data_IF_654919135556
#
_entry.id   IF_654919135556
#
_cell.length_a   1.000
_cell.length_b   1.000
_cell.length_c   1.000
_cell.angle_alpha   90.00
_cell.angle_beta   90.00
_cell.angle_gamma   90.00
#
_symmetry.space_group_name_H-M   'P 1'
#
loop_
_entity.id
_entity.type
_entity.pdbx_description
1 polymer ?
#
# COMPACT_ATOMS: atom_id res chain seq x y z
N UNK A 1 24.10 9.49 11.89
CA UNK A 1 23.74 8.03 11.81
C UNK A 1 21.76 7.69 12.21
N UNK A 2 21.64 8.82 11.89
CA UNK A 2 19.47 8.56 12.57
C UNK A 2 18.73 8.55 10.84
N UNK A 3 19.03 8.87 9.32
CA UNK A 3 18.32 8.51 8.77
C UNK A 3 17.87 7.75 8.03
N UNK A 4 18.84 6.30 7.97
CA UNK A 4 18.29 5.08 8.09
C UNK A 4 16.94 4.44 8.85
N UNK A 5 17.10 4.56 9.99
CA UNK A 5 15.82 4.63 10.82
C UNK A 5 14.44 4.93 10.48
N UNK A 6 14.36 6.08 10.20
CA UNK A 6 13.16 6.86 9.43
C UNK A 6 12.38 6.17 8.31
N UNK A 7 13.49 6.02 7.46
CA UNK A 7 13.25 5.30 5.92
C UNK A 7 12.25 3.59 6.24
N UNK A 8 13.45 3.16 7.35
CA UNK A 8 12.56 1.81 7.29
C UNK A 8 11.10 2.03 7.74
N UNK A 9 10.82 2.67 8.97
CA UNK A 9 10.04 2.94 9.76
C UNK A 9 8.76 3.60 9.27
N UNK A 10 8.98 3.98 7.91
CA UNK A 10 8.00 4.43 6.87
C UNK A 10 7.75 3.69 5.94
N UNK A 11 9.08 2.70 5.63
CA UNK A 11 8.71 2.05 4.34
C UNK A 11 7.56 0.65 4.95
N UNK A 12 7.80 0.43 5.93
CA UNK A 12 7.32 -0.77 7.19
C UNK A 12 5.45 0.24 6.98
N UNK A 13 5.45 1.11 7.52
CA UNK A 13 4.03 1.60 7.40
C UNK A 13 2.91 1.49 6.26
N UNK A 14 3.77 2.17 5.17
CA UNK A 14 3.52 2.23 3.45
C UNK A 14 3.07 0.32 3.33
N UNK A 15 3.84 -0.48 3.35
CA UNK A 15 3.65 -1.88 3.18
C UNK A 15 2.52 -2.44 4.27
N UNK A 16 2.17 -1.73 5.55
CA UNK A 16 0.74 -2.26 6.34
C UNK A 16 -0.04 -1.55 5.76
N UNK A 17 -0.41 -0.37 5.08
CA UNK A 17 -1.67 -0.24 4.07
C UNK A 17 -1.70 -0.30 3.13
N UNK A 18 -0.50 -0.58 2.40
CA UNK A 18 -1.32 -1.51 1.09
C UNK A 18 -1.60 -3.08 1.59
N UNK A 19 -0.87 -4.00 2.40
CA UNK A 19 -2.03 -5.07 2.59
C UNK A 19 -3.18 -4.73 3.13
N UNK A 20 -3.86 -3.84 4.08
CA UNK A 20 -4.96 -3.41 4.10
C UNK A 20 -5.86 -3.60 3.26
N UNK A 21 -5.26 -2.54 2.31
CA UNK A 21 -5.99 -2.19 0.99
C UNK A 21 -6.20 -3.67 0.27
N UNK A 22 -5.62 -3.98 -0.03
CA UNK A 22 -5.58 -5.83 -0.90
C UNK A 22 -6.42 -6.52 -0.29
N UNK A 23 -6.55 -6.55 1.12
CA UNK A 23 -7.71 -7.00 2.18
C UNK A 23 -9.10 -6.72 2.06
N UNK A 24 -8.96 -5.40 2.22
CA UNK A 24 -10.46 -4.76 1.60
C UNK A 24 -10.94 -4.83 0.03
N UNK A 25 -9.96 -5.11 -0.68
CA UNK A 25 -9.85 -4.80 -2.12
C UNK A 25 -10.78 -6.49 -1.91
N UNK A 26 -9.93 -7.48 -1.98
CA UNK A 26 -10.28 -9.04 -1.88
C UNK A 26 -11.98 -9.39 -1.16
N UNK A 27 -12.25 -8.38 0.10
CA UNK A 27 -13.98 -8.28 0.66
C UNK A 27 -14.36 -7.88 -0.70
N UNK A 28 -14.37 -7.10 -0.96
CA UNK A 28 -15.26 -5.85 -2.32
C UNK A 28 -14.86 -6.85 -3.65
N UNK A 29 -14.13 -7.39 -3.94
CA UNK A 29 -14.38 -8.32 -4.74
C UNK A 29 -15.13 -9.37 -4.27
N UNK A 30 -15.23 -10.09 -3.61
CA UNK A 30 -15.58 -11.23 -3.44
C UNK A 30 -17.57 -10.99 -2.53
N UNK A 31 -17.90 -9.81 -2.65
CA UNK A 31 -18.78 -9.47 -2.59
C UNK A 31 -19.72 -8.78 -3.74
N UNK A 32 -18.57 -8.54 -4.63
CA UNK A 32 -19.02 -8.30 -6.07
C UNK A 32 -19.54 -7.03 -6.23
N UNK A 33 -18.94 -5.93 -5.13
CA UNK A 33 -18.33 -4.75 -5.54
C UNK A 33 -17.63 -4.41 -5.97
N UNK A 34 -17.84 -4.28 -7.30
CA UNK A 34 -17.06 -4.15 -8.47
C UNK A 34 -15.93 -2.28 -8.43
N UNK A 35 -16.95 -1.87 -7.89
CA UNK A 35 -16.71 -0.21 -8.01
C UNK A 35 -15.87 0.04 -6.80
N UNK A 36 -16.16 -0.40 -5.80
CA UNK A 36 -15.13 -0.40 -4.53
C UNK A 36 -14.09 -0.87 -4.74
N UNK A 37 -14.10 -1.89 -5.00
CA UNK A 37 -13.03 -3.05 -5.74
C UNK A 37 -12.10 -1.62 -6.69
N UNK A 38 -12.81 -1.33 -7.51
CA UNK A 38 -12.09 -0.25 -8.22
C UNK A 38 -11.73 1.09 -8.02
N UNK A 39 -11.88 1.63 -6.66
CA UNK A 39 -11.51 2.43 -5.86
C UNK A 39 -10.22 2.25 -5.10
N UNK A 40 -10.44 1.04 -4.58
CA UNK A 40 -9.59 0.31 -3.47
C UNK A 40 -8.39 0.11 -3.97
N UNK A 41 -8.09 -0.26 -5.34
CA UNK A 41 -6.80 -1.44 -6.26
C UNK A 41 -6.39 0.19 -6.64
N UNK A 42 -6.87 1.56 -6.97
CA UNK A 42 -6.06 2.58 -7.53
C UNK A 42 -5.48 3.60 -6.10
N UNK A 43 -6.08 3.25 -5.09
CA UNK A 43 -5.27 3.42 -3.77
C UNK A 43 -4.32 2.82 -3.69
N UNK A 44 -4.31 1.54 -3.79
CA UNK A 44 -3.40 0.43 -3.05
C UNK A 44 -1.96 0.55 -4.79
N UNK A 45 -2.84 0.79 -5.46
CA UNK A 45 -1.29 1.33 -6.60
C UNK A 45 -0.58 2.10 -6.28
N UNK A 46 -1.20 3.67 -6.20
CA UNK A 46 -0.56 4.81 -4.94
C UNK A 46 0.79 3.94 -4.05
N UNK A 47 -0.16 3.61 -3.33
CA UNK A 47 0.79 3.40 -2.44
C UNK A 47 1.84 2.36 -2.72
N UNK A 48 1.70 1.66 -3.52
CA UNK A 48 2.82 0.56 -4.08
C UNK A 48 4.59 1.19 -4.89
N UNK A 49 3.55 2.44 -5.84
CA UNK A 49 4.25 3.31 -6.14
C UNK A 49 5.51 4.12 -5.46
N UNK A 50 4.54 4.53 -4.02
CA UNK A 50 5.88 4.97 -2.79
C UNK A 50 6.61 4.13 -2.43
N UNK A 51 6.25 2.51 -2.17
CA UNK A 51 7.02 1.51 -1.52
C UNK A 51 8.37 1.12 -2.70
N UNK A 52 7.63 1.54 -3.99
CA UNK A 52 8.94 1.31 -4.77
C UNK A 52 10.01 2.64 -4.83
N UNK A 53 9.46 3.83 -4.77
CA UNK A 53 10.00 4.75 -4.99
C UNK A 53 11.05 4.85 -3.63
N UNK A 54 10.43 4.97 -2.48
CA UNK A 54 11.02 4.58 -1.00
C UNK A 54 12.46 3.21 -0.92
N UNK A 55 12.04 2.12 -1.31
CA UNK A 55 12.88 1.05 -1.79
C UNK A 55 14.46 1.52 -2.56
N UNK A 56 13.71 2.37 -3.80
CA UNK A 56 15.01 2.64 -4.79
C UNK A 56 15.74 3.67 -4.29
N UNK A 57 15.24 4.39 -2.82
CA UNK A 57 16.34 5.30 -2.44
C UNK A 57 17.03 5.06 -1.38
N UNK A 58 16.67 3.47 -0.59
CA UNK A 58 17.96 3.07 0.54
C UNK A 58 18.22 2.40 -0.29
#
# INVERSE_FOLDING_TARGET
MFRNFFNKRSLAKLQKKYNKLMFEAMQAQRNGNIKEYSFITAEAETIAKQIEQDRSRL
#
